data_IF_997140213747
#
_entry.id   IF_997140213747
#
_cell.length_a   1.000
_cell.length_b   1.000
_cell.length_c   1.000
_cell.angle_alpha   90.00
_cell.angle_beta   90.00
_cell.angle_gamma   90.00
#
_symmetry.space_group_name_H-M   'P 1'
#
loop_
_entity.id
_entity.type
_entity.pdbx_description
1 polymer ?
#
# COMPACT_ATOMS: atom_id res chain seq x y z
N UNK A 1 -23.00 -38.57 11.14
CA UNK A 1 -23.36 -37.73 10.14
C UNK A 1 -22.87 -36.20 10.46
N UNK A 2 -21.94 -35.52 11.70
CA UNK A 2 -21.68 -34.51 11.41
C UNK A 2 -20.28 -34.34 10.69
N UNK A 3 -19.79 -35.32 10.40
CA UNK A 3 -17.91 -35.69 10.06
C UNK A 3 -18.21 -35.53 8.08
N UNK A 4 -19.50 -35.98 7.84
CA UNK A 4 -19.67 -36.24 6.70
C UNK A 4 -20.25 -35.15 5.76
N UNK A 5 -20.90 -34.11 6.87
CA UNK A 5 -21.22 -33.07 5.92
C UNK A 5 -20.24 -31.74 5.83
N UNK A 6 -19.33 -32.36 7.40
CA UNK A 6 -17.65 -31.12 7.22
C UNK A 6 -17.37 -31.41 5.63
N UNK A 7 -16.84 -32.59 5.56
CA UNK A 7 -15.89 -33.31 4.29
C UNK A 7 -16.80 -32.65 2.97
N UNK A 8 -17.66 -32.92 3.01
CA UNK A 8 -18.73 -32.16 1.83
C UNK A 8 -18.52 -30.68 1.63
N UNK A 9 -18.76 -29.95 2.89
CA UNK A 9 -18.67 -28.60 2.96
C UNK A 9 -17.06 -28.28 2.66
N UNK A 10 -16.27 -29.08 2.76
CA UNK A 10 -14.77 -28.54 2.72
C UNK A 10 -14.50 -28.62 1.18
N UNK A 11 -15.27 -29.89 0.52
CA UNK A 11 -14.80 -29.80 -0.77
C UNK A 11 -15.69 -28.53 -1.95
N UNK A 12 -17.02 -28.43 -1.36
CA UNK A 12 -17.43 -27.50 -1.74
C UNK A 12 -16.68 -26.37 -1.88
N UNK A 13 -16.42 -25.97 -0.17
CA UNK A 13 -15.67 -24.58 -0.39
C UNK A 13 -14.10 -25.01 -1.08
N UNK A 14 -13.18 -25.89 -1.56
CA UNK A 14 -12.21 -25.71 -2.15
C UNK A 14 -12.59 -25.72 -3.38
N UNK A 15 -13.58 -25.83 -3.99
CA UNK A 15 -14.04 -25.50 -5.57
C UNK A 15 -14.56 -24.39 -5.44
N UNK A 16 -15.26 -23.58 -4.58
CA UNK A 16 -15.59 -22.05 -4.61
C UNK A 16 -14.72 -21.31 -4.79
N UNK A 17 -13.65 -21.66 -3.59
CA UNK A 17 -12.17 -20.93 -3.40
C UNK A 17 -11.72 -20.87 -4.70
N UNK A 18 -12.03 -22.30 -6.08
CA UNK A 18 -10.81 -22.46 -7.25
C UNK A 18 -9.66 -23.50 -7.07
N UNK A 19 -9.86 -23.64 -5.79
CA UNK A 19 -8.54 -24.04 -5.56
C UNK A 19 -8.21 -25.29 -6.21
N UNK A 20 -9.14 -26.23 -6.88
CA UNK A 20 -9.31 -27.36 -7.58
C UNK A 20 -8.80 -27.20 -9.14
N UNK A 21 -8.64 -25.29 -9.98
CA UNK A 21 -8.00 -25.45 -10.45
C UNK A 21 -7.06 -25.25 -10.56
N UNK A 22 -6.67 -24.17 -9.57
CA UNK A 22 -5.14 -23.94 -9.01
C UNK A 22 -5.11 -23.43 -7.56
N UNK A 23 -4.41 -24.39 -7.02
CA UNK A 23 -4.86 -24.29 -5.37
C UNK A 23 -3.41 -23.38 -5.34
N UNK A 24 -2.97 -22.03 -5.82
CA UNK A 24 -1.67 -21.25 -5.57
C UNK A 24 -2.47 -20.24 -5.17
N UNK A 25 -2.35 -19.65 -4.11
CA UNK A 25 -2.19 -18.26 -3.53
C UNK A 25 -1.36 -17.53 -3.48
N UNK A 26 -1.16 -15.94 -3.97
CA UNK A 26 -0.38 -15.01 -3.87
C UNK A 26 -0.43 -14.56 -2.44
N UNK A 27 1.34 -14.33 -1.93
CA UNK A 27 1.06 -13.61 -0.41
C UNK A 27 1.88 -12.42 -0.72
N UNK A 28 1.20 -11.19 -0.23
CA UNK A 28 1.77 -9.65 -0.55
C UNK A 28 1.95 -9.80 1.03
N UNK A 29 3.39 -9.07 1.04
CA UNK A 29 3.67 -8.06 2.54
C UNK A 29 4.02 -6.59 1.68
N UNK A 30 3.95 -5.84 2.65
CA UNK A 30 5.34 -4.69 2.86
C UNK A 30 6.02 -4.85 4.00
N UNK A 31 7.26 -4.45 2.97
CA UNK A 31 8.45 -4.62 3.29
C UNK A 31 8.46 -2.95 4.41
N UNK A 32 9.61 -2.66 5.44
CA UNK A 32 9.63 -1.63 6.30
C UNK A 32 10.16 -0.46 5.16
N UNK A 33 10.50 -0.83 4.01
CA UNK A 33 11.04 0.32 2.96
C UNK A 33 9.81 0.60 2.02
N UNK A 34 8.73 0.56 2.50
CA UNK A 34 7.29 0.98 1.72
C UNK A 34 7.46 0.20 0.12
N UNK A 35 7.20 -1.04 0.13
CA UNK A 35 8.04 -1.86 -1.01
C UNK A 35 6.92 -2.74 -1.27
N UNK A 36 5.67 -3.44 -2.05
CA UNK A 36 5.45 -4.39 -1.58
C UNK A 36 6.11 -5.51 -2.42
N UNK A 37 5.96 -6.60 -1.78
CA UNK A 37 6.72 -7.96 -2.53
C UNK A 37 5.64 -9.16 -2.24
N UNK A 38 5.48 -9.77 -2.89
CA UNK A 38 4.55 -10.73 -2.87
C UNK A 38 5.81 -12.59 -3.43
N UNK A 39 5.26 -13.48 -2.85
CA UNK A 39 5.11 -14.75 -3.04
C UNK A 39 3.94 -15.56 -3.27
N UNK A 40 4.82 -17.34 -3.88
CA UNK A 40 3.02 -17.57 -4.33
C UNK A 40 3.62 -19.11 -3.17
N UNK A 41 2.76 -19.73 -2.97
CA UNK A 41 2.32 -20.47 -1.80
C UNK A 41 1.29 -21.63 -2.51
N UNK A 42 1.65 -22.64 -2.38
CA UNK A 42 0.47 -24.05 -2.63
C UNK A 42 -0.61 -24.54 -1.43
N UNK A 43 -1.86 -24.29 -1.32
CA UNK A 43 -3.06 -24.45 -0.35
C UNK A 43 -2.63 -26.31 -0.80
N UNK A 44 -2.85 -26.98 0.82
CA UNK A 44 -2.38 -28.34 0.96
C UNK A 44 -3.38 -28.38 1.73
N UNK A 45 -4.66 -27.63 2.22
CA UNK A 45 -5.27 -28.24 3.03
C UNK A 45 -6.25 -27.21 3.87
N UNK A 46 -7.57 -27.11 4.25
CA UNK A 46 -8.69 -26.36 4.91
C UNK A 46 -9.30 -27.06 6.00
N UNK A 47 -9.54 -26.01 7.05
CA UNK A 47 -10.03 -26.15 8.13
C UNK A 47 -11.10 -25.13 8.51
N UNK A 48 -11.98 -25.26 8.51
CA UNK A 48 -13.02 -24.12 9.81
C UNK A 48 -13.08 -24.55 11.05
N UNK A 49 -13.00 -23.59 11.60
CA UNK A 49 -12.77 -23.39 12.66
C UNK A 49 -13.47 -21.88 13.28
N UNK A 50 -14.36 -21.44 14.47
CA UNK A 50 -14.72 -19.85 14.64
C UNK A 50 -15.22 -19.23 13.95
N UNK A 51 -16.13 -19.59 12.71
CA UNK A 51 -16.74 -19.25 11.76
C UNK A 51 -15.70 -18.67 10.60
N UNK A 52 -14.45 -18.98 10.77
CA UNK A 52 -13.70 -18.53 9.79
C UNK A 52 -13.42 -19.87 8.96
N UNK A 53 -12.38 -19.48 7.80
CA UNK A 53 -11.49 -20.74 6.88
C UNK A 53 -10.31 -20.24 6.96
N UNK A 54 -9.54 -21.33 7.55
CA UNK A 54 -8.14 -21.55 7.82
C UNK A 54 -7.67 -22.43 6.64
N UNK A 55 -6.67 -21.45 5.94
CA UNK A 55 -5.88 -22.05 4.93
C UNK A 55 -4.34 -22.72 5.12
N UNK A 56 -3.92 -24.05 5.28
CA UNK A 56 -2.79 -24.50 4.70
C UNK A 56 -2.08 -24.52 3.85
N UNK A 57 -1.00 -23.16 3.75
CA UNK A 57 -0.22 -23.32 2.79
C UNK A 57 1.27 -23.43 2.91
N UNK A 58 1.99 -24.00 1.77
CA UNK A 58 3.28 -24.63 1.93
C UNK A 58 3.93 -23.85 0.27
N UNK A 59 4.64 -23.09 0.94
CA UNK A 59 5.91 -21.66 -0.04
C UNK A 59 7.03 -21.45 0.51
N UNK A 60 7.71 -20.63 -0.65
CA UNK A 60 8.79 -20.04 -0.15
C UNK A 60 8.38 -18.99 1.03
N UNK A 61 9.29 -18.91 2.09
CA UNK A 61 9.62 -17.88 2.78
C UNK A 61 9.91 -16.58 2.51
N UNK A 62 8.83 -15.33 2.74
CA UNK A 62 9.33 -14.46 2.06
C UNK A 62 10.53 -13.62 3.31
N UNK A 63 11.73 -13.60 2.42
CA UNK A 63 12.96 -13.00 3.82
C UNK A 63 12.37 -11.44 3.64
N UNK A 64 12.65 -10.82 5.16
CA UNK A 64 12.38 -9.84 5.26
C UNK A 64 11.12 -9.08 5.69
N UNK A 65 9.82 -10.32 5.88
CA UNK A 65 8.73 -10.02 6.54
C UNK A 65 8.92 -10.20 8.23
N UNK A 66 8.92 -9.20 9.17
CA UNK A 66 8.83 -8.92 10.08
C UNK A 66 7.76 -8.73 10.77
N UNK A 67 6.50 -9.98 11.84
CA UNK A 67 5.77 -9.72 11.83
C UNK A 67 5.90 -8.94 13.60
N UNK A 68 6.14 -7.78 13.46
CA UNK A 68 5.91 -6.65 14.54
C UNK A 68 4.53 -5.94 14.68
N UNK A 69 4.12 -5.64 15.89
CA UNK A 69 3.10 -4.84 16.32
C UNK A 69 3.01 -3.25 15.35
N UNK A 70 1.68 -3.25 14.54
CA UNK A 70 1.76 -2.02 13.67
C UNK A 70 2.09 -2.19 12.56
N UNK A 71 3.10 -3.44 12.28
CA UNK A 71 3.16 -3.38 10.49
C UNK A 71 1.91 -4.39 9.93
N UNK A 72 1.52 -3.23 9.02
CA UNK A 72 0.46 -4.11 7.94
C UNK A 72 0.38 -5.75 8.10
N UNK A 73 -1.17 -6.45 8.07
CA UNK A 73 -0.75 -7.58 8.28
C UNK A 73 -0.50 -8.69 6.61
N UNK A 74 -0.10 -9.46 6.12
CA UNK A 74 -0.08 -9.95 5.23
C UNK A 74 -1.15 -10.44 4.53
N UNK A 75 -1.84 -10.13 3.18
CA UNK A 75 -2.96 -10.55 2.60
C UNK A 75 -2.49 -12.06 1.20
N UNK A 76 -3.29 -12.52 1.82
CA UNK A 76 -3.36 -13.74 0.59
C UNK A 76 -4.43 -13.02 -0.02
N UNK A 77 -3.91 -13.95 -1.41
CA UNK A 77 -4.67 -13.45 -2.85
C UNK A 77 -5.06 -14.74 -3.93
N UNK A 78 -5.77 -15.64 -4.42
CA UNK A 78 -6.14 -16.29 -5.29
C UNK A 78 -5.92 -15.83 -6.55
N UNK A 79 -5.55 -15.86 -7.33
CA UNK A 79 -5.25 -15.20 -8.71
C UNK A 79 -6.27 -15.36 -9.48
N UNK A 80 -7.16 -16.13 -9.70
CA UNK A 80 -8.42 -15.88 -10.29
C UNK A 80 -9.13 -15.07 -10.03
N UNK A 81 -9.11 -14.31 -8.71
CA UNK A 81 -10.37 -12.98 -8.19
C UNK A 81 -9.59 -12.07 -8.23
N UNK A 82 -8.31 -11.88 -8.14
CA UNK A 82 -7.40 -10.68 -7.78
C UNK A 82 -5.90 -10.80 -8.22
N UNK A 83 -5.53 -9.48 -8.46
CA UNK A 83 -3.73 -9.52 -9.12
C UNK A 83 -3.41 -8.30 -8.18
N UNK A 84 -2.10 -8.44 -7.42
CA UNK A 84 -1.29 -7.51 -7.23
C UNK A 84 -0.80 -6.54 -8.31
N UNK A 85 -1.12 -6.01 -7.82
CA UNK A 85 -0.13 -4.37 -9.01
C UNK A 85 1.23 -4.11 -8.46
N UNK A 86 2.44 -3.90 -9.30
CA UNK A 86 3.64 -3.50 -9.06
C UNK A 86 3.81 -2.25 -9.75
N UNK A 87 3.48 -1.39 -9.25
CA UNK A 87 4.10 0.01 -10.51
C UNK A 87 5.60 0.28 -10.26
N UNK A 88 5.81 0.53 -11.32
CA UNK A 88 7.44 1.09 -11.16
C UNK A 88 8.33 1.95 -10.31
N UNK A 89 9.50 2.14 -9.63
CA UNK A 89 9.30 3.14 -9.04
C UNK A 89 9.96 4.04 -9.88
N UNK A 90 10.00 5.48 -9.77
CA UNK A 90 11.30 6.52 -10.25
C UNK A 90 11.27 7.51 -9.17
N UNK A 91 12.40 7.88 -9.38
CA UNK A 91 13.08 8.76 -8.24
C UNK A 91 12.64 10.32 -8.71
N UNK A 92 12.00 11.41 -7.78
CA UNK A 92 11.71 12.56 -7.50
C UNK A 92 12.47 13.53 -8.37
N UNK A 93 13.89 13.56 -8.31
CA UNK A 93 14.29 14.11 -9.30
C UNK A 93 14.47 13.93 -10.19
N UNK A 94 14.39 12.78 -11.31
CA UNK A 94 14.35 12.34 -12.39
C UNK A 94 13.05 13.05 -12.66
N UNK A 95 11.82 12.71 -12.15
CA UNK A 95 10.54 13.03 -12.70
C UNK A 95 10.00 14.07 -13.27
N UNK A 96 10.94 15.33 -11.81
CA UNK A 96 10.95 16.90 -12.05
C UNK A 96 11.68 16.66 -13.14
N UNK A 97 12.37 16.85 -13.99
CA UNK A 97 13.03 16.56 -15.16
C UNK A 97 12.51 16.69 -16.33
N UNK A 98 11.39 15.66 -16.34
CA UNK A 98 10.15 14.99 -17.01
C UNK A 98 8.66 15.99 -17.19
N UNK A 99 8.45 15.84 -15.72
CA UNK A 99 7.24 16.51 -15.89
C UNK A 99 7.51 17.54 -14.44
N UNK A 100 8.01 18.64 -14.84
CA UNK A 100 8.40 19.79 -13.94
C UNK A 100 6.88 20.29 -12.95
N UNK A 101 6.16 20.64 -13.83
CA UNK A 101 4.94 21.37 -13.51
C UNK A 101 4.13 20.16 -12.18
N UNK A 102 4.18 19.06 -12.88
CA UNK A 102 3.71 17.85 -11.71
C UNK A 102 4.33 17.80 -10.52
N UNK A 103 5.69 17.40 -10.51
CA UNK A 103 6.45 17.57 -9.49
C UNK A 103 6.53 18.61 -8.46
N UNK A 104 6.24 19.91 -8.97
CA UNK A 104 6.19 21.18 -8.58
C UNK A 104 4.82 21.92 -7.69
N UNK A 105 3.67 21.20 -7.90
CA UNK A 105 2.63 21.21 -7.47
C UNK A 105 2.42 20.03 -5.88
N UNK A 106 3.68 18.75 -6.23
CA UNK A 106 3.25 18.36 -5.20
C UNK A 106 4.17 18.47 -4.15
N UNK A 107 5.39 18.90 -3.76
CA UNK A 107 6.34 19.31 -2.93
C UNK A 107 5.55 19.81 -2.05
N UNK A 108 4.78 21.37 -2.48
CA UNK A 108 4.75 21.93 -1.00
C UNK A 108 3.81 20.87 -0.15
N UNK A 109 2.75 19.98 -0.63
CA UNK A 109 1.76 19.27 -0.16
C UNK A 109 2.53 18.20 0.83
N UNK A 110 3.43 17.71 0.02
CA UNK A 110 4.47 16.78 0.97
C UNK A 110 5.31 17.24 2.08
N UNK A 111 5.72 18.61 1.87
CA UNK A 111 6.14 19.22 3.42
C UNK A 111 5.15 19.10 4.40
N UNK A 112 3.97 19.95 3.97
CA UNK A 112 3.06 20.02 4.82
C UNK A 112 2.21 19.04 5.42
N UNK A 113 2.29 17.96 4.70
CA UNK A 113 1.65 16.72 5.39
C UNK A 113 2.87 15.91 6.45
N UNK A 114 4.00 16.21 5.63
CA UNK A 114 5.10 15.80 6.98
C UNK A 114 5.11 16.54 8.65
N UNK A 115 4.35 18.37 8.29
CA UNK A 115 4.91 18.63 9.88
C UNK A 115 3.58 18.65 10.22
N UNK A 116 2.44 18.17 9.55
CA UNK A 116 1.38 18.15 9.94
C UNK A 116 1.08 16.94 10.78
N UNK A 117 2.25 15.76 10.49
CA UNK A 117 1.97 14.41 11.08
C UNK A 117 3.21 14.38 12.05
N UNK A 118 3.91 15.78 12.46
CA UNK A 118 4.71 15.76 13.33
C UNK A 118 6.15 15.37 13.00
N UNK A 119 6.25 15.16 11.53
CA UNK A 119 7.65 14.01 11.66
C UNK A 119 9.09 14.56 11.19
N UNK A 120 8.56 16.09 10.79
CA UNK A 120 9.11 16.83 10.59
C UNK A 120 9.02 18.42 11.20
N UNK A 121 10.20 19.01 11.99
CA UNK A 121 9.70 20.60 12.36
C UNK A 121 9.08 21.65 11.74
N UNK A 122 7.97 21.98 12.58
CA UNK A 122 7.30 23.09 12.40
C UNK A 122 7.73 23.97 12.17
N UNK A 123 7.02 24.64 11.17
CA UNK A 123 8.07 26.04 10.66
C UNK A 123 7.26 26.78 9.03
N UNK A 124 8.11 27.68 8.76
CA UNK A 124 7.63 28.46 7.60
C UNK A 124 7.65 27.33 6.22
N UNK A 125 7.44 27.09 5.50
CA UNK A 125 7.41 26.63 3.87
C UNK A 125 9.20 26.79 3.33
N UNK A 126 9.87 25.62 3.13
CA UNK A 126 10.77 26.26 2.39
C UNK A 126 10.53 26.84 0.87
N UNK A 127 11.74 26.88 0.05
CA UNK A 127 11.39 27.40 -1.02
C UNK A 127 11.24 25.93 -1.92
N UNK A 128 10.80 26.17 -2.89
CA UNK A 128 10.52 24.87 -3.77
C UNK A 128 11.63 24.49 -4.27
N UNK A 129 12.64 25.28 -4.38
CA UNK A 129 14.22 24.60 -4.73
C UNK A 129 14.85 23.88 -3.63
N UNK A 130 14.39 24.26 -2.42
CA UNK A 130 15.59 23.82 -0.66
C UNK A 130 14.11 22.63 -0.93
N UNK A 131 12.97 21.91 -1.01
CA UNK A 131 12.20 20.70 -0.73
C UNK A 131 12.73 19.79 -2.22
N UNK A 132 12.67 20.59 -3.43
CA UNK A 132 13.02 19.61 -3.95
C UNK A 132 14.67 19.16 -4.36
N UNK A 133 15.46 19.72 -3.78
CA UNK A 133 16.70 19.42 -3.75
C UNK A 133 16.58 18.16 -2.72
N UNK A 134 16.03 18.30 -1.06
CA UNK A 134 16.31 17.81 0.06
C UNK A 134 14.93 16.27 -0.13
N UNK A 135 14.27 16.24 -1.37
CA UNK A 135 13.28 14.84 -1.87
C UNK A 135 13.87 14.41 -3.13
N UNK A 136 14.81 14.90 -3.60
CA UNK A 136 15.07 14.19 -4.79
C UNK A 136 15.65 13.07 -5.21
N UNK A 137 15.87 12.36 -4.08
CA UNK A 137 16.06 10.94 -3.82
C UNK A 137 15.26 10.38 -3.86
N UNK A 138 14.05 10.67 -3.01
CA UNK A 138 12.65 9.68 -2.71
C UNK A 138 11.99 8.85 -4.16
N UNK A 139 10.94 8.15 -3.87
CA UNK A 139 10.62 7.15 -5.11
C UNK A 139 9.35 7.08 -4.75
N UNK A 140 9.25 7.54 -6.52
CA UNK A 140 7.19 7.57 -6.79
C UNK A 140 7.11 6.04 -7.70
N UNK A 141 5.75 5.78 -7.54
CA UNK A 141 5.12 4.87 -8.03
C UNK A 141 3.95 5.81 -9.27
N UNK A 142 4.27 5.40 -10.15
CA UNK A 142 2.96 5.78 -11.64
C UNK A 142 1.88 4.96 -11.87
N UNK A 143 0.92 5.24 -11.33
CA UNK A 143 -0.21 4.41 -11.82
C UNK A 143 -1.20 5.03 -11.94
N UNK A 144 -1.98 4.49 -13.20
CA UNK A 144 -4.25 4.49 -12.86
C UNK A 144 -5.00 4.46 -11.91
N UNK A 145 -5.03 5.34 -10.99
CA UNK A 145 -6.04 4.87 -10.02
C UNK A 145 -7.24 5.37 -9.91
N UNK A 146 -7.37 6.28 -10.73
CA UNK A 146 -8.79 7.30 -11.15
C UNK A 146 -9.65 6.37 -12.13
N UNK A 147 -8.83 5.48 -13.14
CA UNK A 147 -9.76 5.03 -14.15
C UNK A 147 -9.83 6.15 -15.84
N UNK A 148 -8.76 7.56 -15.39
CA UNK A 148 -9.10 8.30 -16.08
C UNK A 148 -7.94 8.20 -17.32
N UNK A 149 -6.80 6.90 -17.92
CA UNK A 149 -5.75 6.75 -18.33
C UNK A 149 -4.17 7.71 -18.45
N UNK A 150 -4.15 8.53 -16.99
CA UNK A 150 -3.36 9.40 -16.61
C UNK A 150 -3.20 8.78 -15.40
N UNK A 151 -1.74 8.91 -15.56
CA UNK A 151 -0.77 8.07 -13.76
C UNK A 151 -1.44 8.88 -12.54
N UNK A 152 -1.64 8.42 -11.64
CA UNK A 152 -1.59 8.97 -10.32
C UNK A 152 -0.18 8.80 -9.40
N UNK A 153 0.42 9.55 -8.74
CA UNK A 153 1.77 9.19 -8.20
C UNK A 153 1.78 9.22 -6.76
N UNK A 154 2.23 7.66 -6.29
CA UNK A 154 2.13 6.97 -5.04
C UNK A 154 3.18 7.30 -4.11
N UNK A 155 3.34 8.39 -3.13
CA UNK A 155 4.74 8.24 -2.35
C UNK A 155 4.43 7.70 -1.29
N UNK A 156 5.39 6.80 -0.94
CA UNK A 156 5.15 5.90 0.08
C UNK A 156 6.53 6.54 0.79
N UNK A 157 6.38 6.98 2.29
CA UNK A 157 7.74 7.46 3.51
C UNK A 157 7.77 6.85 4.27
N UNK A 158 9.06 6.20 4.35
CA UNK A 158 9.48 5.08 5.17
C UNK A 158 10.59 5.89 6.03
N UNK A 159 11.30 5.54 7.00
CA UNK A 159 12.52 5.82 8.02
C UNK A 159 13.44 6.36 7.15
N UNK A 160 14.31 5.47 5.71
CA UNK A 160 15.26 5.90 5.07
C UNK A 160 14.74 7.72 4.42
N UNK A 161 13.48 7.43 4.11
CA UNK A 161 13.50 8.50 3.81
C UNK A 161 13.42 9.75 4.36
N UNK A 162 13.35 9.36 5.98
CA UNK A 162 12.76 10.42 6.61
C UNK A 162 14.27 10.96 7.49
N UNK A 163 15.30 9.84 7.19
CA UNK A 163 17.00 9.99 7.58
C UNK A 163 17.64 10.99 6.62
N UNK A 164 17.10 10.87 5.51
CA UNK A 164 17.92 11.92 4.56
C UNK A 164 17.30 13.38 4.25
N UNK A 165 16.05 13.88 5.16
CA UNK A 165 16.17 15.28 5.32
C UNK A 165 16.83 15.61 6.54
N UNK A 166 18.02 14.94 7.00
CA UNK A 166 19.03 15.05 8.25
C UNK A 166 18.26 15.71 9.50
N UNK A 167 18.67 17.45 9.75
CA UNK A 167 18.17 18.49 10.19
C UNK A 167 16.82 18.72 10.53
N UNK A 168 15.62 18.40 9.59
CA UNK A 168 14.91 18.84 9.25
C UNK A 168 14.05 17.77 10.15
N UNK A 169 14.26 16.94 10.63
CA UNK A 169 13.36 15.62 10.74
C UNK A 169 12.95 16.27 12.82
N UNK A 170 11.96 15.78 12.96
CA UNK A 170 11.52 16.03 14.44
C UNK A 170 12.53 15.38 15.61
N UNK A 171 12.56 16.26 16.59
CA UNK A 171 12.93 15.44 17.60
C UNK A 171 12.23 14.32 18.41
N UNK A 172 11.08 14.54 18.15
CA UNK A 172 10.18 13.77 18.55
C UNK A 172 10.08 12.57 17.83
N UNK A 173 10.09 12.49 17.03
CA UNK A 173 10.24 11.31 15.90
C UNK A 173 11.32 10.65 16.10
N UNK A 174 11.99 11.40 16.36
CA UNK A 174 13.85 10.35 16.15
C UNK A 174 14.06 9.86 17.65
N UNK A 175 13.00 10.46 18.77
CA UNK A 175 13.16 9.51 19.58
C UNK A 175 12.41 7.61 19.93
N UNK A 176 11.25 7.98 19.02
CA UNK A 176 10.04 7.12 18.97
C UNK A 176 10.94 5.93 18.20
N UNK A 177 11.16 6.41 17.09
CA UNK A 177 11.29 5.59 15.58
C UNK A 177 10.75 4.15 15.26
N UNK A 178 9.33 4.57 15.48
CA UNK A 178 8.47 3.20 14.86
C UNK A 178 7.38 3.66 14.10
N UNK A 179 7.83 5.10 13.27
CA UNK A 179 6.83 4.85 12.13
C UNK A 179 6.64 4.05 10.97
N UNK A 180 5.78 3.18 10.87
CA UNK A 180 5.17 2.87 9.47
C UNK A 180 5.31 3.21 8.17
N UNK A 181 5.59 2.55 7.29
CA UNK A 181 5.92 3.73 5.89
C UNK A 181 4.40 3.72 5.58
N UNK A 182 4.04 5.38 5.49
CA UNK A 182 2.86 5.97 5.20
C UNK A 182 2.78 6.31 3.78
N UNK A 183 2.19 6.10 3.24
CA UNK A 183 0.90 6.60 1.92
C UNK A 183 1.14 8.20 1.70
N UNK A 184 1.02 8.69 0.69
CA UNK A 184 0.39 10.07 0.08
C UNK A 184 0.07 9.54 -1.90
N UNK A 185 -1.04 9.61 -2.02
CA UNK A 185 -1.48 9.88 -3.21
C UNK A 185 -1.72 11.24 -3.89
N UNK A 186 -1.20 11.38 -5.29
CA UNK A 186 -1.39 12.67 -5.57
C UNK A 186 -1.90 12.27 -7.14
N UNK A 187 -3.23 13.03 -7.68
CA UNK A 187 -3.49 13.18 -9.15
C UNK A 187 -2.76 13.52 -10.31
N UNK A 188 -2.66 12.90 -11.13
CA UNK A 188 -2.15 13.28 -12.89
C UNK A 188 -1.46 14.73 -12.57
N UNK A 189 -2.21 16.05 -11.99
CA UNK A 189 -2.18 17.43 -11.63
C UNK A 189 -1.56 17.67 -10.61
N UNK A 190 -1.14 16.91 -9.56
CA UNK A 190 -0.15 16.77 -8.47
C UNK A 190 -1.03 17.13 -6.92
N UNK A 191 -1.84 17.37 -7.03
CA UNK A 191 -2.94 17.44 -6.37
C UNK A 191 -3.24 16.22 -4.98
N UNK A 192 -2.77 16.56 -4.02
CA UNK A 192 -2.98 15.48 -3.24
C UNK A 192 -4.48 14.95 -2.94
N UNK A 193 -4.77 13.76 -3.37
CA UNK A 193 -6.14 12.67 -3.20
C UNK A 193 -6.28 11.88 -2.02
N UNK A 194 -5.45 11.49 -1.49
CA UNK A 194 -4.82 10.34 -0.10
C UNK A 194 -3.72 10.57 0.65
N UNK A 195 -3.84 11.04 1.89
CA UNK A 195 -3.00 11.01 3.06
C UNK A 195 -3.17 9.99 4.00
N UNK A 196 -2.06 9.45 4.58
CA UNK A 196 -1.76 8.54 5.87
C UNK A 196 -1.76 9.29 6.80
N UNK A 197 -0.87 10.16 6.38
CA UNK A 197 -0.34 11.45 7.47
C UNK A 197 -1.76 11.85 8.03
N UNK A 198 -2.50 12.10 7.58
CA UNK A 198 -3.43 13.36 7.92
C UNK A 198 -4.95 12.72 7.65
N UNK A 199 -5.35 12.81 6.50
CA UNK A 199 -7.02 12.64 6.61
C UNK A 199 -7.57 11.00 6.45
N UNK A 200 -6.46 9.96 6.29
CA UNK A 200 -6.84 8.75 6.59
C UNK A 200 -5.86 7.95 7.72
N UNK A 201 -5.63 8.99 8.47
CA UNK A 201 -4.34 8.48 9.53
C UNK A 201 -4.63 7.07 10.30
N UNK A 202 -5.71 5.96 10.14
CA UNK A 202 -6.06 4.86 10.75
C UNK A 202 -5.64 3.75 9.92
N UNK A 203 -5.86 4.34 8.11
CA UNK A 203 -5.38 3.05 7.40
C UNK A 203 -3.70 2.89 6.82
N UNK A 204 -3.94 1.85 6.44
CA UNK A 204 -2.36 1.96 5.91
C UNK A 204 -2.41 0.75 4.46
N UNK A 205 -2.20 1.60 3.35
CA UNK A 205 -1.71 0.95 1.71
C UNK A 205 -1.12 -0.19 1.73
N UNK A 206 -1.54 -1.45 2.02
CA UNK A 206 -1.15 -2.78 2.10
C UNK A 206 -1.03 -3.48 0.32
N UNK A 207 -1.58 -2.40 -0.60
CA UNK A 207 -1.28 -3.02 -1.91
C UNK A 207 -2.10 -2.29 -2.81
N UNK A 208 -1.76 -2.66 -4.12
CA UNK A 208 -3.02 -2.19 -5.22
C UNK A 208 -3.44 -3.33 -5.72
N UNK A 209 -4.18 -3.72 -5.77
CA UNK A 209 -5.11 -4.88 -6.92
C UNK A 209 -5.89 -4.47 -8.10
N UNK A 210 -5.41 -5.11 -9.07
CA UNK A 210 -6.84 -5.18 -10.00
C UNK A 210 -8.04 -6.32 -9.83
N UNK A 211 -9.44 -5.73 -9.62
CA UNK A 211 -10.19 -6.62 -9.01
C UNK A 211 -10.87 -7.56 -10.30
N UNK A 212 -10.36 -7.76 -11.38
CA UNK A 212 -10.56 -8.49 -12.96
C UNK A 212 -12.01 -8.14 -13.59
N UNK A 213 -12.75 -7.40 -12.85
CA UNK A 213 -13.64 -6.87 -13.18
C UNK A 213 -13.85 -5.82 -13.88
N UNK A 214 -12.78 -4.45 -14.89
CA UNK A 214 -12.61 -3.85 -16.00
C UNK A 214 -12.85 -2.33 -14.77
N UNK A 215 -13.35 -2.24 -13.78
CA UNK A 215 -13.20 -1.34 -12.92
C UNK A 215 -12.06 -0.95 -12.74
N UNK A 216 -11.93 0.85 -11.98
CA UNK A 216 -10.42 1.19 -11.72
C UNK A 216 -9.73 0.06 -10.97
N UNK A 217 -8.48 0.46 -10.30
CA UNK A 217 -7.48 -0.31 -9.53
C UNK A 217 -8.43 0.41 -8.06
N UNK A 218 -8.37 -0.48 -6.89
CA UNK A 218 -8.56 -1.37 -6.14
C UNK A 218 -7.28 -0.79 -5.08
N UNK A 219 -7.19 0.00 -4.10
CA UNK A 219 -6.27 0.17 -2.88
C UNK A 219 -6.91 -0.83 -1.89
N UNK A 220 -5.65 -1.60 -1.19
CA UNK A 220 -5.79 -2.72 -0.23
C UNK A 220 -5.48 -1.73 0.87
N UNK A 221 -6.36 -1.85 1.77
CA UNK A 221 -5.84 -0.94 3.36
C UNK A 221 -6.38 -1.88 4.19
N UNK A 222 -5.28 -1.85 4.88
CA UNK A 222 -5.24 -2.38 6.46
C UNK A 222 -6.03 -1.48 7.44
N UNK A 223 -6.96 -2.04 8.04
CA UNK A 223 -7.47 -0.92 9.57
C UNK A 223 -7.37 -1.78 10.78
N UNK A 224 -7.86 -1.16 11.63
CA UNK A 224 -7.67 -2.13 12.90
C UNK A 224 -8.46 -3.00 13.52
N UNK A 225 -9.24 -3.22 12.71
CA UNK A 225 -10.10 -4.68 12.68
C UNK A 225 -10.30 -5.70 11.19
N UNK A 226 -9.98 -5.08 10.15
CA UNK A 226 -10.30 -5.55 8.87
C UNK A 226 -9.70 -4.66 7.91
N UNK A 227 -9.19 -5.45 6.72
CA UNK A 227 -9.12 -5.05 5.81
C UNK A 227 -10.59 -4.25 4.73
N UNK A 228 -9.89 -3.20 3.86
CA UNK A 228 -10.95 -2.67 3.20
C UNK A 228 -10.16 -2.61 1.30
N UNK A 229 -11.39 -2.66 0.77
CA UNK A 229 -10.83 -2.66 -0.68
C UNK A 229 -11.31 -1.16 -1.19
N UNK A 230 -10.81 -0.50 -1.21
CA UNK A 230 -11.34 1.25 -2.02
C UNK A 230 -11.18 1.19 -3.24
N UNK A 231 -11.87 1.55 -4.22
CA UNK A 231 -11.76 2.06 -5.66
C UNK A 231 -11.73 3.96 -5.42
N UNK A 232 -11.68 4.27 -6.57
CA UNK A 232 -11.72 5.88 -6.93
C UNK A 232 -13.24 5.71 -7.11
N UNK A 233 -13.93 7.03 -6.28
CA UNK A 233 -15.11 7.38 -6.47
C UNK A 233 -14.94 8.74 -7.69
N UNK A 234 -15.33 8.71 -8.97
CA UNK A 234 -15.32 9.86 -9.59
C UNK A 234 -16.59 10.99 -9.31
N UNK A 235 -17.85 10.24 -8.80
CA UNK A 235 -18.61 10.87 -8.30
C UNK A 235 -18.06 12.10 -6.83
N UNK A 236 -17.42 11.63 -5.97
CA UNK A 236 -17.45 11.78 -4.77
C UNK A 236 -15.57 12.23 -4.38
N UNK A 237 -15.00 12.12 -5.61
CA UNK A 237 -13.98 12.42 -5.40
C UNK A 237 -12.61 11.92 -4.84
N UNK A 238 -12.78 10.78 -4.26
CA UNK A 238 -12.51 9.96 -3.22
C UNK A 238 -11.92 8.76 -3.15
N UNK A 239 -11.73 8.07 -2.65
CA UNK A 239 -11.04 6.35 -2.21
C UNK A 239 -12.32 6.15 -0.96
N UNK A 240 -13.06 4.97 -1.67
CA UNK A 240 -14.47 4.43 -0.77
C UNK A 240 -14.84 3.28 -1.19
#
# INVERSE_FOLDING_TARGET
ELESNESVYIEWLWQQLGFHNNPEIEIGVWTGKGQQKTTVATVKGLKIEGGSIKVLAAGKPIASFENVEGVPQPIALTASSMEFLQPTPVALGTLSRQNPRWVAQMLPAIWVELQAAGLIESGPLPSLAAIARDLSSWVVQAIDLTGNNLPELMLTVNDENLDSLGSSVSRSYLRERKSWPRTMIFSDTGVLIYSEFTTNSEQFLTGLANLKDGGPVALILDEPKNYTLQRWSGTRQRFE
#
